data_IF_423551411750
#
_entry.id   IF_423551411750
#
_cell.length_a   1.000
_cell.length_b   1.000
_cell.length_c   1.000
_cell.angle_alpha   90.00
_cell.angle_beta   90.00
_cell.angle_gamma   90.00
#
_symmetry.space_group_name_H-M   'P 1'
#
loop_
_entity.id
_entity.type
_entity.pdbx_description
1 polymer ?
#
# COMPACT_ATOMS: atom_id res chain seq x y z
N UNK A 1 11.12 3.16 -2.09
CA UNK A 1 10.07 3.43 -1.86
C UNK A 1 9.30 5.02 -1.15
N UNK A 2 10.73 5.33 -0.44
CA UNK A 2 10.80 6.77 0.05
C UNK A 2 10.45 7.33 -0.43
N UNK A 3 11.07 7.90 -1.69
CA UNK A 3 10.11 8.91 -2.33
C UNK A 3 8.93 9.28 -2.57
N UNK A 4 8.20 8.04 -3.61
CA UNK A 4 7.05 7.84 -3.89
C UNK A 4 6.21 8.11 -2.60
N UNK A 5 6.28 7.38 -1.41
CA UNK A 5 5.71 7.30 -0.50
C UNK A 5 5.16 9.04 0.26
N UNK A 6 6.76 9.41 0.09
CA UNK A 6 6.65 11.06 0.67
C UNK A 6 5.52 11.64 -0.25
N UNK A 7 5.81 11.64 -1.69
CA UNK A 7 5.10 12.54 -2.78
C UNK A 7 3.68 11.91 -2.96
N UNK A 8 3.06 10.92 -2.29
CA UNK A 8 2.10 10.53 -2.73
C UNK A 8 0.97 10.67 -1.12
N UNK A 9 1.87 10.90 -0.15
CA UNK A 9 1.46 11.46 1.32
C UNK A 9 0.95 13.38 0.93
N UNK A 10 1.74 13.74 0.74
CA UNK A 10 2.32 15.33 0.40
C UNK A 10 0.89 15.44 -0.37
N UNK A 11 0.61 14.82 -1.68
CA UNK A 11 0.02 14.99 -2.55
C UNK A 11 -1.82 14.52 -2.18
N UNK A 12 -1.87 13.72 -1.22
CA UNK A 12 -3.15 13.30 -0.95
C UNK A 12 -3.59 13.76 0.68
N UNK A 13 -2.40 14.47 1.54
CA UNK A 13 -2.69 15.19 2.47
C UNK A 13 -3.04 13.92 4.14
N UNK A 14 -2.75 12.84 3.50
CA UNK A 14 -2.46 11.53 4.47
C UNK A 14 -1.41 10.85 4.48
N UNK A 15 -1.11 10.03 5.56
CA UNK A 15 0.04 9.02 5.55
C UNK A 15 -0.43 8.24 4.57
N UNK A 16 0.33 7.67 3.59
CA UNK A 16 0.44 6.56 2.75
C UNK A 16 1.70 5.66 3.27
N UNK A 17 1.60 4.15 2.94
CA UNK A 17 2.53 3.71 3.31
C UNK A 17 2.21 2.31 1.84
N UNK A 18 3.79 2.25 1.43
CA UNK A 18 4.09 1.88 -0.12
C UNK A 18 4.39 0.21 0.51
N UNK A 19 3.63 -1.12 -0.08
CA UNK A 19 3.86 -2.42 -0.05
C UNK A 19 4.20 -2.59 -1.33
N UNK A 20 4.83 -4.06 -1.43
CA UNK A 20 4.54 -4.98 -2.30
C UNK A 20 3.97 -6.24 -2.00
N UNK A 21 3.44 -6.54 -2.99
CA UNK A 21 2.53 -8.07 -3.26
C UNK A 21 3.07 -9.27 -2.81
N UNK A 22 4.32 -9.16 -2.70
CA UNK A 22 5.52 -10.46 -2.37
C UNK A 22 6.07 -10.45 -0.82
N UNK A 23 5.72 -9.25 -0.74
CA UNK A 23 5.95 -8.38 1.28
C UNK A 23 4.69 -8.52 2.24
N UNK A 24 3.29 -9.30 1.36
CA UNK A 24 2.31 -9.49 2.30
C UNK A 24 2.50 -10.77 2.77
N UNK A 25 2.13 -11.23 4.53
CA UNK A 25 2.51 -12.39 5.28
C UNK A 25 1.44 -12.67 4.31
N UNK A 26 1.10 -14.42 4.63
CA UNK A 26 0.44 -15.19 4.00
C UNK A 26 -1.03 -15.14 4.45
N UNK A 27 -0.98 -15.11 5.87
CA UNK A 27 -2.05 -15.13 6.46
C UNK A 27 -2.86 -14.20 6.59
N UNK A 28 -2.46 -12.59 6.56
CA UNK A 28 -3.02 -11.36 6.30
C UNK A 28 -3.34 -10.81 5.05
N UNK A 29 -2.31 -11.52 4.32
CA UNK A 29 -2.09 -10.69 2.53
C UNK A 29 -3.44 -11.32 2.02
N UNK A 30 -3.72 -12.56 1.86
CA UNK A 30 -5.17 -13.06 1.31
C UNK A 30 -5.86 -12.17 2.21
N UNK A 31 -6.67 -12.08 3.30
CA UNK A 31 -7.73 -10.88 3.35
C UNK A 31 -7.27 -9.58 2.85
N UNK A 32 -6.32 -8.97 2.68
CA UNK A 32 -5.47 -7.76 2.11
C UNK A 32 -6.31 -7.85 0.48
N UNK A 33 -5.56 -9.04 0.03
CA UNK A 33 -5.54 -8.69 -1.50
C UNK A 33 -7.39 -8.86 -1.91
N UNK A 34 -8.19 -9.41 -1.35
CA UNK A 34 -9.76 -9.91 -1.37
C UNK A 34 -10.57 -8.42 -1.04
N UNK A 35 -9.96 -7.88 -0.59
CA UNK A 35 -9.83 -6.12 -0.71
C UNK A 35 -10.08 -5.00 -1.24
N UNK A 36 -8.38 -5.31 -2.16
CA UNK A 36 -8.13 -4.48 -3.57
C UNK A 36 -8.83 -4.08 -3.92
N UNK A 37 -9.04 -2.26 -4.25
CA UNK A 37 -10.07 -1.68 -5.63
C UNK A 37 -9.15 -1.71 -6.73
N UNK A 38 -9.19 -2.03 -7.74
CA UNK A 38 -8.26 -1.94 -9.10
C UNK A 38 -8.66 -0.59 -9.72
N UNK A 39 -8.12 0.46 -9.91
CA UNK A 39 -8.74 1.71 -10.70
C UNK A 39 -8.75 1.82 -11.96
#
# INVERSE_FOLDING_TARGET
FIEIEIYLSELLGKRVDLVEKSGLKPRIGKHILQEVIYL
#
